data_IF_050866414617
#
_entry.id   IF_050866414617
#
_cell.length_a   1.000
_cell.length_b   1.000
_cell.length_c   1.000
_cell.angle_alpha   90.00
_cell.angle_beta   90.00
_cell.angle_gamma   90.00
#
_symmetry.space_group_name_H-M   'P 1'
#
loop_
_entity.id
_entity.type
_entity.pdbx_description
1 polymer ?
#
# COMPACT_ATOMS: atom_id res chain seq x y z
N UNK A 1 6.26 -11.84 -10.41
CA UNK A 1 7.77 -11.50 -10.31
C UNK A 1 7.80 -9.78 -9.42
N UNK A 2 8.60 -9.64 -8.35
CA UNK A 2 8.41 -8.37 -8.05
C UNK A 2 8.94 -7.31 -8.43
N UNK A 3 8.61 -6.46 -7.90
CA UNK A 3 8.66 -4.97 -9.03
C UNK A 3 9.49 -4.01 -8.10
N UNK A 4 10.65 -3.43 -8.55
CA UNK A 4 11.20 -2.28 -7.92
C UNK A 4 10.69 -0.81 -7.81
N UNK A 5 10.23 0.40 -6.70
CA UNK A 5 10.10 1.70 -6.90
C UNK A 5 11.42 2.30 -6.02
N UNK A 6 10.97 3.41 -6.72
CA UNK A 6 12.01 4.63 -5.44
C UNK A 6 10.56 5.79 -4.89
N UNK A 7 10.24 5.43 -3.65
CA UNK A 7 9.27 6.28 -3.00
C UNK A 7 9.94 7.62 -2.39
N UNK A 8 9.21 8.61 -2.49
CA UNK A 8 9.97 9.81 -2.82
C UNK A 8 8.22 10.55 -1.99
N UNK A 9 8.92 11.31 -0.90
CA UNK A 9 8.30 11.86 0.19
C UNK A 9 9.06 13.40 0.17
N UNK A 10 7.71 14.41 -0.62
CA UNK A 10 8.40 15.76 -0.66
C UNK A 10 7.71 16.80 -0.17
N UNK A 11 7.80 18.42 0.27
CA UNK A 11 7.55 18.93 1.30
C UNK A 11 7.11 19.67 0.00
N UNK A 12 5.42 19.93 -0.14
CA UNK A 12 5.29 20.93 -0.70
C UNK A 12 5.78 22.49 -0.24
N UNK A 13 5.70 22.88 0.84
CA UNK A 13 6.03 24.44 1.40
C UNK A 13 7.61 24.32 1.31
N UNK A 14 8.15 23.30 1.70
CA UNK A 14 9.85 23.08 1.60
C UNK A 14 10.42 22.00 0.69
N UNK A 15 10.36 22.20 -0.85
CA UNK A 15 10.68 21.69 -1.85
C UNK A 15 11.85 21.23 -2.38
N UNK A 16 13.04 21.67 -1.55
CA UNK A 16 13.91 20.71 -1.01
C UNK A 16 14.43 19.95 -0.11
N UNK A 17 13.02 20.21 1.01
CA UNK A 17 13.54 18.87 1.58
C UNK A 17 12.34 17.57 1.13
N UNK A 18 12.92 16.86 1.02
CA UNK A 18 12.62 15.34 0.53
C UNK A 18 13.52 14.05 0.69
N UNK A 19 12.46 13.29 0.82
CA UNK A 19 13.18 11.94 1.49
C UNK A 19 13.01 10.74 0.22
N UNK A 20 13.93 10.15 -0.19
CA UNK A 20 13.74 8.90 -1.13
C UNK A 20 14.34 7.25 -0.74
N UNK A 21 13.57 6.70 -0.88
CA UNK A 21 14.36 4.97 -0.70
C UNK A 21 13.67 4.32 -2.08
N UNK A 22 14.19 3.30 -1.94
CA UNK A 22 14.13 1.89 -2.51
C UNK A 22 13.01 0.94 -2.25
N UNK A 23 11.82 1.20 -2.80
CA UNK A 23 11.26 -0.65 -1.95
C UNK A 23 10.71 -1.35 -2.76
N UNK A 24 10.91 -2.58 -3.15
CA UNK A 24 10.35 -3.89 -3.61
C UNK A 24 9.00 -4.36 -3.36
N UNK A 25 8.30 -4.36 -4.24
CA UNK A 25 6.99 -4.84 -4.18
C UNK A 25 6.60 -6.20 -4.89
N UNK A 26 6.28 -7.31 -4.42
CA UNK A 26 5.69 -8.34 -4.93
C UNK A 26 4.15 -8.14 -5.98
N UNK A 27 3.55 -6.98 -5.83
CA UNK A 27 2.94 -6.41 -6.75
C UNK A 27 3.12 -5.18 -7.36
N UNK A 28 2.05 -4.69 -8.48
CA UNK A 28 2.33 -4.28 -9.50
C UNK A 28 1.47 -3.15 -9.01
N UNK A 29 2.48 -1.98 -8.56
CA UNK A 29 1.56 -0.62 -7.56
C UNK A 29 0.72 0.22 -8.33
N UNK A 30 1.42 0.29 -9.98
CA UNK A 30 0.91 1.31 -10.77
C UNK A 30 -0.53 0.55 -11.19
N UNK A 31 -0.36 -0.77 -11.48
CA UNK A 31 -1.62 -1.52 -11.95
C UNK A 31 -2.74 -1.91 -10.78
N UNK A 32 -2.61 -1.31 -9.03
CA UNK A 32 -3.23 -1.66 -8.68
C UNK A 32 -4.31 -0.59 -8.49
N UNK A 33 -3.54 0.37 -8.21
CA UNK A 33 -4.10 1.98 -8.76
C UNK A 33 -4.91 2.19 -10.04
N UNK A 34 -4.60 2.17 -10.88
CA UNK A 34 -5.73 1.72 -11.56
C UNK A 34 -6.86 0.71 -11.84
N UNK A 35 -6.38 -0.49 -11.06
CA UNK A 35 -7.30 -1.69 -10.86
C UNK A 35 -8.57 -1.17 -10.00
N UNK A 36 -8.18 -0.40 -9.09
CA UNK A 36 -8.98 0.25 -7.83
C UNK A 36 -9.94 1.60 -7.81
N UNK A 37 -9.17 2.19 -8.73
CA UNK A 37 -9.92 3.50 -9.80
C UNK A 37 -11.47 3.27 -10.05
N UNK A 38 -11.69 3.79 -9.56
CA UNK A 38 -13.84 4.02 -9.85
C UNK A 38 -14.26 2.58 -9.04
N UNK A 39 -13.57 1.76 -8.27
CA UNK A 39 -14.21 0.46 -7.95
C UNK A 39 -14.23 0.16 -6.27
N UNK A 40 -13.97 1.39 -6.01
CA UNK A 40 -14.18 1.23 -4.21
C UNK A 40 -14.90 2.40 -3.46
N UNK A 41 -15.29 2.15 -2.68
CA UNK A 41 -16.51 3.41 -1.83
C UNK A 41 -15.38 4.76 -1.20
N UNK A 42 -13.82 4.66 -1.33
CA UNK A 42 -12.80 5.68 -0.78
C UNK A 42 -13.23 6.47 -2.05
N UNK A 43 -12.97 8.07 -1.66
CA UNK A 43 -12.65 8.95 -2.51
C UNK A 43 -11.69 9.21 -3.19
N UNK A 44 -11.16 9.31 -4.28
CA UNK A 44 -9.96 9.61 -5.23
C UNK A 44 -8.61 9.78 -4.56
N UNK A 45 -8.91 11.20 -3.68
CA UNK A 45 -8.25 11.80 -2.76
C UNK A 45 -7.62 10.89 -2.15
N UNK A 46 -8.54 9.77 -1.71
CA UNK A 46 -8.29 8.69 0.06
C UNK A 46 -7.63 7.58 -0.76
N UNK A 47 -7.93 7.06 -2.11
CA UNK A 47 -8.14 5.68 -2.56
C UNK A 47 -6.29 5.41 -3.02
N UNK A 48 -5.60 6.78 -3.26
CA UNK A 48 -3.82 6.52 -3.56
C UNK A 48 -3.04 6.95 -2.98
N UNK A 49 -3.06 7.08 -1.48
CA UNK A 49 -2.44 7.28 -0.27
C UNK A 49 -2.47 5.78 0.68
N UNK A 50 -4.12 5.42 0.56
CA UNK A 50 -4.53 4.64 1.17
C UNK A 50 -3.52 2.87 0.54
N UNK A 51 -3.74 2.92 -1.01
CA UNK A 51 -3.39 2.26 -1.50
C UNK A 51 -2.05 1.94 -1.72
N UNK A 52 -1.17 2.70 -1.74
CA UNK A 52 0.36 3.51 -1.21
C UNK A 52 0.94 2.81 0.01
N UNK A 53 -0.17 3.16 0.97
CA UNK A 53 0.52 3.59 2.80
C UNK A 53 0.39 1.62 3.32
N UNK A 54 -0.96 1.22 2.48
CA UNK A 54 -0.96 -0.39 2.93
C UNK A 54 -0.47 -1.14 2.16
N UNK A 55 0.23 -0.95 0.77
CA UNK A 55 1.53 -1.96 0.10
C UNK A 55 2.37 -1.40 0.84
N UNK A 56 3.18 -0.18 1.17
CA UNK A 56 4.67 -0.24 1.71
C UNK A 56 4.48 -0.46 3.58
N UNK A 57 3.70 -0.45 4.09
CA UNK A 57 3.42 -1.34 5.01
C UNK A 57 3.16 -2.54 5.35
N UNK A 58 2.03 -2.95 4.41
CA UNK A 58 2.14 -4.54 4.60
C UNK A 58 3.29 -5.24 4.27
N UNK A 59 4.50 -4.92 3.35
CA UNK A 59 5.45 -5.08 3.22
C UNK A 59 6.11 -5.25 3.95
N UNK A 60 6.77 -3.95 5.10
CA UNK A 60 7.75 -4.33 6.32
C UNK A 60 6.53 -5.13 7.31
N UNK A 61 5.50 -5.01 7.49
CA UNK A 61 4.98 -6.17 8.29
C UNK A 61 5.28 -7.30 7.83
N UNK A 62 4.92 -7.99 6.61
CA UNK A 62 5.19 -9.21 6.29
C UNK A 62 6.85 -9.54 6.57
N UNK A 63 7.75 -8.95 5.66
CA UNK A 63 9.21 -9.30 6.51
C UNK A 63 9.39 -9.09 7.49
N UNK A 64 9.00 -8.56 8.74
CA UNK A 64 9.49 -8.30 10.04
C UNK A 64 8.46 -9.14 11.03
N UNK A 65 7.27 -10.29 10.62
CA UNK A 65 6.29 -10.81 11.38
C UNK A 65 7.12 -11.48 11.75
N UNK A 66 8.02 -12.03 12.52
CA UNK A 66 8.61 -12.61 13.58
C UNK A 66 8.80 -11.57 15.11
N UNK A 67 8.63 -10.37 14.68
CA UNK A 67 9.21 -9.40 15.84
C UNK A 67 7.94 -9.38 16.38
N UNK A 68 7.64 -9.17 18.03
CA UNK A 68 6.93 -9.28 19.03
C UNK A 68 5.67 -8.24 18.25
N UNK A 69 5.89 -7.33 17.75
CA UNK A 69 4.83 -5.89 17.57
C UNK A 69 4.16 -6.49 16.22
N UNK A 70 4.85 -6.92 15.39
CA UNK A 70 3.97 -7.16 14.08
C UNK A 70 3.20 -8.35 14.10
N UNK A 71 4.23 -9.53 14.80
CA UNK A 71 3.10 -11.12 15.33
C UNK A 71 1.46 -10.74 15.44
N UNK A 72 1.22 -9.39 15.64
CA UNK A 72 -0.24 -9.36 16.58
C UNK A 72 -0.99 -8.76 15.22
N UNK A 73 -0.45 -7.71 14.72
CA UNK A 73 -0.89 -7.06 13.26
C UNK A 73 -1.06 -7.46 12.12
N UNK A 74 -0.03 -8.29 11.96
CA UNK A 74 0.27 -9.12 11.09
C UNK A 74 -1.22 -9.89 10.44
N UNK A 75 -1.61 -10.76 11.23
CA UNK A 75 -2.84 -11.74 10.89
C UNK A 75 -4.23 -10.71 10.71
N UNK A 76 -4.63 -9.72 11.48
CA UNK A 76 -5.36 -8.58 11.40
C UNK A 76 -5.20 -7.79 9.58
N UNK A 77 -3.88 -7.28 9.26
CA UNK A 77 -3.76 -6.66 8.10
C UNK A 77 -4.04 -8.04 6.59
N UNK A 78 -3.59 -9.20 7.36
CA UNK A 78 -4.08 -10.20 6.29
C UNK A 78 -5.35 -9.59 5.70
N UNK A 79 -6.01 -10.31 7.31
CA UNK A 79 -7.86 -10.04 6.89
C UNK A 79 -8.45 -9.16 6.43
N UNK A 80 -8.00 -7.89 6.96
CA UNK A 80 -8.19 -6.53 6.16
C UNK A 80 -8.04 -6.51 4.34
N UNK A 81 -6.93 -6.86 4.13
CA UNK A 81 -6.32 -6.98 2.59
C UNK A 81 -7.25 -7.68 2.06
N UNK A 82 -7.58 -8.73 2.52
CA UNK A 82 -8.91 -9.94 1.65
C UNK A 82 -9.62 -9.38 1.38
N UNK A 83 -10.56 -8.75 2.60
CA UNK A 83 -11.77 -8.12 2.48
C UNK A 83 -11.91 -7.26 1.36
N UNK A 84 -10.49 -6.02 1.75
CA UNK A 84 -10.44 -5.31 0.66
C UNK A 84 -10.10 -5.50 -0.80
N UNK A 85 -9.83 -6.94 -1.01
CA UNK A 85 -9.72 -7.38 -2.16
C UNK A 85 -11.05 -8.32 -2.78
N UNK A 86 -12.34 -8.32 -1.96
CA UNK A 86 -13.75 -8.42 -2.30
C UNK A 86 -14.46 -7.55 -2.76
N UNK A 87 -14.26 -6.40 -1.72
CA UNK A 87 -15.24 -5.31 -1.98
C UNK A 87 -15.14 -4.83 -3.60
N UNK A 88 -13.60 -5.12 -4.11
CA UNK A 88 -13.20 -4.93 -5.50
C UNK A 88 -13.67 -5.79 -6.23
N UNK A 89 -14.06 -6.67 -5.93
CA UNK A 89 -14.12 -7.71 -6.71
C UNK A 89 -15.89 -7.88 -7.26
N UNK A 90 -16.44 -7.43 -5.70
CA UNK A 90 -17.70 -7.61 -5.92
C UNK A 90 -18.36 -6.20 -6.55
N UNK A 91 -17.89 -5.36 -6.97
CA UNK A 91 -18.39 -3.84 -7.64
C UNK A 91 -18.19 -4.15 -9.17
N UNK A 92 -17.80 -5.53 -9.32
CA UNK A 92 -17.54 -5.84 -10.92
C UNK A 92 -18.98 -6.06 -11.55
#
# INVERSE_FOLDING_TARGET
MSKRYVITVKDTEQPDNEVSFPFTSHDDLTKILSLCDGKTTLPEEHLYPFLVGMKLFGEVVTLNRKEEMFQKIHPALKEFIGDFKKSIKNSQ
#
